data_IF_270382415472
#
_entry.id   IF_270382415472
#
_cell.length_a   1.000
_cell.length_b   1.000
_cell.length_c   1.000
_cell.angle_alpha   90.00
_cell.angle_beta   90.00
_cell.angle_gamma   90.00
#
_symmetry.space_group_name_H-M   'P 1'
#
loop_
_entity.id
_entity.type
_entity.pdbx_description
1 polymer ?
#
# COMPACT_ATOMS: atom_id res chain seq x y z
N UNK A 1 16.69 -20.44 -18.87
CA UNK A 1 16.96 -18.91 -18.41
C UNK A 1 15.99 -18.88 -17.24
N UNK A 2 16.35 -18.65 -16.34
CA UNK A 2 15.58 -18.46 -15.40
C UNK A 2 15.15 -16.84 -14.78
N UNK A 3 14.61 -16.08 -15.92
CA UNK A 3 13.91 -14.91 -15.65
C UNK A 3 13.31 -14.42 -14.08
N UNK A 4 14.10 -14.12 -13.70
CA UNK A 4 13.61 -13.26 -11.89
C UNK A 4 11.96 -13.30 -12.04
N UNK A 5 11.61 -13.98 -10.85
CA UNK A 5 10.15 -13.84 -10.81
C UNK A 5 10.10 -11.90 -10.06
N UNK A 6 9.64 -10.98 -10.52
CA UNK A 6 9.98 -9.71 -10.31
C UNK A 6 9.40 -9.24 -8.97
N UNK A 7 9.88 -9.73 -7.78
CA UNK A 7 10.03 -9.02 -6.72
C UNK A 7 10.88 -7.61 -6.61
N UNK A 8 10.13 -6.66 -6.47
CA UNK A 8 10.77 -5.48 -6.30
C UNK A 8 11.02 -5.74 -4.80
N UNK A 9 12.27 -5.33 -4.55
CA UNK A 9 13.16 -5.23 -3.32
C UNK A 9 12.91 -3.69 -2.37
N UNK A 10 12.74 -3.91 -1.32
CA UNK A 10 12.65 -2.72 -0.55
C UNK A 10 13.49 -1.26 -0.83
N UNK A 11 15.50 -1.57 -1.69
CA UNK A 11 16.20 -1.08 -1.59
C UNK A 11 15.93 -0.30 -3.12
N UNK A 12 14.99 -1.17 -3.92
CA UNK A 12 14.75 -0.29 -4.88
C UNK A 12 13.26 0.39 -5.05
N UNK A 13 12.54 0.33 -3.84
CA UNK A 13 11.48 1.66 -3.48
C UNK A 13 12.61 3.22 -3.22
N UNK A 14 12.12 3.86 -4.36
CA UNK A 14 12.66 4.87 -4.51
C UNK A 14 12.08 5.98 -2.98
N UNK A 15 12.78 6.40 -2.26
CA UNK A 15 12.58 7.40 -1.30
C UNK A 15 11.94 8.81 -2.19
N UNK A 16 10.49 9.06 -2.24
CA UNK A 16 9.45 9.89 -2.86
C UNK A 16 9.53 10.79 -2.27
N UNK A 17 10.02 11.91 -2.33
CA UNK A 17 9.95 13.31 -2.01
C UNK A 17 8.43 14.07 -2.67
N UNK A 18 7.02 14.21 -1.63
CA UNK A 18 6.41 14.88 -2.63
C UNK A 18 4.72 13.56 -2.50
N UNK A 19 4.97 12.63 -1.52
CA UNK A 19 3.94 11.29 -2.40
C UNK A 19 2.90 11.79 -1.20
N UNK A 20 1.41 11.58 -1.15
CA UNK A 20 0.53 11.65 -0.64
C UNK A 20 0.62 10.76 0.93
N UNK A 21 1.06 11.78 1.98
CA UNK A 21 1.32 10.97 3.13
C UNK A 21 0.05 10.39 4.02
N UNK A 22 -0.25 9.66 4.43
CA UNK A 22 -1.71 9.11 4.94
C UNK A 22 -1.24 8.77 6.74
N UNK A 23 -1.38 9.47 7.74
CA UNK A 23 -1.54 9.47 8.78
C UNK A 23 -2.46 8.82 9.14
N UNK A 24 -2.05 7.49 10.03
CA UNK A 24 -3.47 6.72 10.68
C UNK A 24 -3.34 6.11 11.74
N UNK A 25 -3.92 5.45 12.61
CA UNK A 25 -3.71 5.16 14.18
C UNK A 25 -3.07 3.86 14.17
N UNK A 26 -3.94 3.05 15.29
CA UNK A 26 -3.11 1.65 15.54
C UNK A 26 -3.07 0.46 14.43
N UNK A 27 -1.29 0.06 14.45
CA UNK A 27 -1.00 -0.39 13.33
C UNK A 27 -1.86 -1.97 12.96
N UNK A 28 -2.10 -2.19 13.87
CA UNK A 28 -2.81 -3.31 13.90
C UNK A 28 -3.94 -3.70 12.58
N UNK A 29 -4.52 -2.95 12.02
CA UNK A 29 -5.62 -2.50 11.51
C UNK A 29 -5.08 -2.65 9.88
N UNK A 30 -3.96 -1.84 9.72
CA UNK A 30 -3.21 -1.97 8.26
C UNK A 30 -2.99 -2.74 7.54
N UNK A 31 -3.02 -4.18 7.65
CA UNK A 31 -3.24 -5.06 6.44
C UNK A 31 -4.25 -5.49 5.63
N UNK A 32 -5.67 -5.75 7.06
CA UNK A 32 -6.99 -6.13 6.28
C UNK A 32 -7.15 -4.75 5.81
N UNK A 33 -7.28 -3.35 6.10
CA UNK A 33 -7.51 -2.02 5.44
C UNK A 33 -6.76 -2.42 3.72
N UNK A 34 -5.41 -2.64 3.81
CA UNK A 34 -4.50 -2.86 2.70
C UNK A 34 -5.35 -3.94 1.36
N UNK A 35 -6.04 -5.06 2.27
CA UNK A 35 -6.00 -6.14 1.34
C UNK A 35 -7.35 -5.48 0.37
N UNK A 36 -8.50 -4.82 1.77
CA UNK A 36 -10.02 -4.34 1.40
C UNK A 36 -9.80 -3.42 -0.30
N UNK A 37 -8.70 -2.05 0.04
CA UNK A 37 -8.18 -1.33 -0.55
C UNK A 37 -7.79 -1.42 -2.21
N UNK A 38 -7.08 -2.92 -2.09
CA UNK A 38 -6.35 -3.83 -3.61
C UNK A 38 -7.47 -3.74 -4.16
N UNK A 39 -8.39 -4.99 -3.52
CA UNK A 39 -9.85 -5.28 -3.68
C UNK A 39 -10.47 -4.65 -4.65
N UNK A 40 -10.86 -3.51 -3.92
CA UNK A 40 -11.62 -2.44 -4.52
C UNK A 40 -10.98 -1.35 -5.84
N UNK A 41 -9.60 -1.61 -5.79
CA UNK A 41 -9.06 -0.69 -6.73
C UNK A 41 -9.13 -1.31 -7.68
N UNK A 42 -9.18 -2.70 -8.02
CA UNK A 42 -8.81 -3.49 -8.91
C UNK A 42 -7.84 -4.14 -9.42
N UNK A 43 -6.65 -4.00 -8.27
CA UNK A 43 -5.66 -4.10 -7.99
C UNK A 43 -5.45 -5.67 -7.25
N UNK A 44 -3.86 -6.42 -7.75
CA UNK A 44 -3.36 -7.59 -7.10
C UNK A 44 -2.39 -7.47 -6.68
N UNK A 45 -2.48 -8.34 -5.17
CA UNK A 45 -0.95 -8.49 -4.54
C UNK A 45 0.02 -9.51 -4.87
N UNK A 46 0.94 -9.15 -5.64
CA UNK A 46 2.08 -10.03 -6.16
C UNK A 46 3.06 -10.76 -4.75
N UNK A 47 3.49 -9.77 -3.81
CA UNK A 47 4.20 -10.14 -2.71
C UNK A 47 3.51 -9.19 -1.70
N UNK A 48 4.27 -9.75 -0.36
CA UNK A 48 4.25 -8.75 0.71
C UNK A 48 6.07 -8.74 1.41
N UNK A 49 6.80 -7.94 1.18
CA UNK A 49 8.08 -7.53 1.56
C UNK A 49 7.95 -7.47 3.15
N UNK A 50 8.88 -7.91 3.75
CA UNK A 50 9.65 -8.17 5.53
C UNK A 50 9.80 -7.13 5.49
N UNK A 51 8.75 -6.75 7.07
CA UNK A 51 9.47 -5.76 7.82
C UNK A 51 10.71 -5.14 8.10
N UNK A 52 10.94 -3.88 7.69
CA UNK A 52 12.64 -3.20 8.53
C UNK A 52 11.72 -2.36 9.37
N UNK A 53 12.38 -2.52 10.60
CA UNK A 53 11.53 -2.03 11.90
C UNK A 53 10.46 -0.93 11.47
N UNK A 54 9.50 -1.29 11.62
CA UNK A 54 8.15 -0.25 11.22
C UNK A 54 7.51 -0.09 9.42
N UNK A 55 8.47 -0.61 8.54
CA UNK A 55 7.75 -0.29 7.39
C UNK A 55 7.60 -1.64 6.62
N UNK A 56 6.59 -1.87 6.33
CA UNK A 56 5.72 -3.41 4.90
C UNK A 56 5.51 -2.49 3.83
N UNK A 57 5.80 -3.17 2.87
CA UNK A 57 5.76 -3.20 1.31
C UNK A 57 4.93 -3.93 0.72
N UNK A 58 3.75 -3.82 -0.30
CA UNK A 58 2.65 -4.57 -0.74
C UNK A 58 3.60 -4.32 -1.96
N UNK A 59 3.90 -5.28 -3.05
CA UNK A 59 3.89 -4.96 -4.33
C UNK A 59 2.76 -5.64 -4.97
N UNK A 60 2.17 -4.50 -5.59
CA UNK A 60 0.89 -4.19 -6.34
C UNK A 60 0.78 -4.86 -8.00
N UNK A 61 0.26 -5.46 -8.99
CA UNK A 61 0.13 -5.27 -10.22
C UNK A 61 -1.56 -4.51 -10.32
N UNK A 62 -1.31 -3.81 -11.58
CA UNK A 62 -2.62 -3.73 -12.37
C UNK A 62 -3.61 -4.66 -12.69
N UNK A 63 -4.51 -4.46 -13.47
CA UNK A 63 -5.26 -5.53 -14.22
C UNK A 63 -4.61 -5.34 -15.48
N UNK A 64 -3.48 -4.70 -15.76
CA UNK A 64 -2.80 -4.10 -17.19
C UNK A 64 -1.61 -5.05 -17.02
N UNK A 65 -1.05 -4.93 -16.07
CA UNK A 65 0.06 -5.86 -15.46
C UNK A 65 0.98 -5.01 -15.23
N UNK A 66 0.80 -3.60 -14.90
CA UNK A 66 1.62 -2.48 -14.62
C UNK A 66 1.65 -2.22 -13.43
N UNK A 67 3.22 -3.08 -12.76
CA UNK A 67 3.46 -3.35 -11.03
C UNK A 67 3.51 -1.63 -10.57
N UNK A 68 3.33 -1.55 -9.31
CA UNK A 68 3.06 -0.79 -8.29
C UNK A 68 3.73 -1.19 -7.10
N UNK A 69 3.55 -0.67 -5.99
CA UNK A 69 3.96 -0.59 -4.40
C UNK A 69 2.89 0.43 -3.65
N UNK A 70 2.76 -0.73 -2.57
CA UNK A 70 1.78 0.33 -1.34
C UNK A 70 3.13 0.24 -0.10
N UNK A 71 3.54 1.21 0.36
CA UNK A 71 4.56 1.26 1.63
C UNK A 71 3.88 1.64 2.63
N UNK A 72 3.98 1.38 3.66
CA UNK A 72 2.75 1.40 5.47
C UNK A 72 4.69 1.39 6.19
N UNK A 73 4.68 2.86 6.52
CA UNK A 73 5.62 2.88 7.71
C UNK A 73 4.96 3.12 9.26
N UNK A 74 5.40 2.74 10.15
CA UNK A 74 4.87 3.00 12.00
C UNK A 74 5.45 4.09 11.85
N UNK A 75 5.05 5.43 12.03
CA UNK A 75 5.48 6.62 12.91
C UNK A 75 4.45 6.50 14.25
N UNK A 76 5.49 7.28 14.95
CA UNK A 76 5.05 7.85 15.84
C UNK A 76 3.68 8.55 16.68
N UNK A 77 3.06 8.76 15.49
CA UNK A 77 1.31 9.28 15.32
C UNK A 77 0.55 8.00 14.89
N UNK A 78 1.36 6.77 14.84
CA UNK A 78 0.61 5.27 14.12
C UNK A 78 1.52 4.78 12.60
N UNK A 79 0.71 4.84 11.77
CA UNK A 79 1.23 4.88 10.38
C UNK A 79 1.16 5.87 8.94
N UNK A 80 2.05 5.56 8.50
CA UNK A 80 1.77 6.52 7.08
C UNK A 80 1.99 6.10 5.85
N UNK A 81 1.35 5.77 4.86
CA UNK A 81 0.78 4.89 3.80
C UNK A 81 1.73 5.71 2.54
N UNK A 82 1.80 4.95 1.50
CA UNK A 82 2.43 6.01 0.41
C UNK A 82 2.35 5.08 -0.76
N UNK A 83 1.55 5.72 -1.89
CA UNK A 83 1.78 4.11 -3.22
C UNK A 83 2.40 4.86 -4.43
N UNK A 84 2.87 4.20 -5.24
CA UNK A 84 2.81 4.60 -6.51
C UNK A 84 2.95 3.00 -7.46
N UNK A 85 1.84 3.35 -8.69
CA UNK A 85 1.02 2.77 -9.06
C UNK A 85 1.60 2.94 -10.95
N UNK A 86 2.51 2.15 -11.52
CA UNK A 86 3.10 1.71 -12.68
C UNK A 86 3.79 2.82 -12.98
N UNK A 87 5.33 2.73 -14.05
CA UNK A 87 6.17 3.22 -13.89
C UNK A 87 6.41 4.70 -13.71
N UNK A 88 5.50 5.91 -14.25
CA UNK A 88 5.52 7.35 -14.10
C UNK A 88 4.95 7.57 -12.42
N UNK A 89 4.26 6.49 -12.09
CA UNK A 89 3.06 6.92 -11.50
C UNK A 89 1.48 7.31 -11.70
N UNK A 90 0.57 6.24 -11.99
CA UNK A 90 -0.65 6.95 -11.84
C UNK A 90 -1.30 8.00 -10.54
N UNK A 91 -1.50 8.95 -10.64
CA UNK A 91 -2.44 10.14 -9.42
C UNK A 91 -3.60 9.74 -9.40
N UNK A 92 -4.46 9.31 -9.94
CA UNK A 92 -6.09 9.33 -9.97
C UNK A 92 -5.97 7.52 -9.30
N UNK A 93 -5.37 6.73 -9.56
CA UNK A 93 -5.36 4.70 -8.86
C UNK A 93 -4.66 5.29 -7.60
N UNK A 94 -3.64 5.62 -7.33
CA UNK A 94 -2.80 6.33 -6.11
C UNK A 94 -3.71 6.78 -5.19
N UNK A 95 -4.49 8.06 -5.60
CA UNK A 95 -5.51 8.84 -4.30
C UNK A 95 -6.19 7.73 -4.13
N UNK A 96 -6.60 7.20 -5.32
CA UNK A 96 -8.28 6.06 -5.21
C UNK A 96 -7.59 5.23 -4.09
N UNK A 97 -6.29 4.33 -3.77
CA UNK A 97 -5.70 3.73 -3.51
C UNK A 97 -5.97 3.89 -1.94
N UNK A 98 -5.32 5.00 -1.80
CA UNK A 98 -4.77 5.95 -0.28
C UNK A 98 -6.08 5.89 0.32
N UNK A 99 -7.48 6.67 -0.07
CA UNK A 99 -8.48 6.86 0.10
C UNK A 99 -9.41 5.51 0.89
N UNK A 100 -9.50 4.66 -0.23
CA UNK A 100 -10.73 3.64 0.28
C UNK A 100 -9.25 3.05 1.82
N UNK A 101 -7.94 2.65 1.12
CA UNK A 101 -7.62 2.44 2.62
C UNK A 101 -7.67 3.16 3.67
N UNK A 102 -7.69 4.86 4.08
CA UNK A 102 -7.98 5.05 4.54
C UNK A 102 -9.19 5.09 5.56
N UNK A 103 -10.24 4.86 4.37
CA UNK A 103 -11.86 4.86 4.77
C UNK A 103 -12.09 3.78 5.82
N UNK A 104 -11.07 2.38 4.98
CA UNK A 104 -11.49 1.17 5.66
C UNK A 104 -10.82 1.08 7.16
N UNK A 105 -9.65 1.49 7.09
CA UNK A 105 -8.78 1.53 8.19
C UNK A 105 -9.35 2.35 9.66
N UNK A 106 -9.84 3.64 9.31
CA UNK A 106 -10.71 3.94 10.11
C UNK A 106 -11.84 3.36 10.77
N UNK A 107 -12.10 2.89 9.91
CA UNK A 107 -13.79 1.55 10.03
C UNK A 107 -13.25 0.58 11.31
N UNK A 108 -12.48 -0.19 10.47
CA UNK A 108 -11.62 -0.95 11.51
C UNK A 108 -11.16 -0.43 12.94
N UNK A 109 -10.72 0.46 13.11
CA UNK A 109 -10.33 0.94 14.43
C UNK A 109 -11.81 1.58 14.84
N UNK A 110 -12.87 1.93 14.71
CA UNK A 110 -14.30 2.27 15.24
C UNK A 110 -15.02 0.96 15.60
N UNK A 111 -14.50 -0.08 15.25
CA UNK A 111 -15.34 -1.18 15.34
C UNK A 111 -16.76 -1.51 14.29
N UNK A 112 -16.87 -0.15 13.27
CA UNK A 112 -18.32 -0.66 12.44
C UNK A 112 -17.54 -1.56 11.46
N UNK A 113 -18.64 -2.77 11.58
CA UNK A 113 -18.49 -4.07 10.45
C UNK A 113 -18.91 -2.56 9.22
N UNK A 114 -18.14 -2.25 8.41
CA UNK A 114 -17.82 -2.06 6.95
C UNK A 114 -18.38 -3.13 5.77
N UNK A 115 -19.44 -2.69 5.09
CA UNK A 115 -19.94 -3.18 4.16
C UNK A 115 -18.70 -4.07 2.99
#
# INVERSE_FOLDING_TARGET
MIGSNGKISYSQVPDLPGEPVLTLGDYRYVHPAVLRAVEKCSLAIESHEQTREGTHVYTLLTTNNQPGYLVIEKTDAGAAARARIGYYGDPVLQDKLLRIFRDRFAALQSGDPVP
#
